data_IF_551011174132
#
_entry.id   IF_551011174132
#
_cell.length_a   1.000
_cell.length_b   1.000
_cell.length_c   1.000
_cell.angle_alpha   90.00
_cell.angle_beta   90.00
_cell.angle_gamma   90.00
#
_symmetry.space_group_name_H-M   'P 1'
#
loop_
_entity.id
_entity.type
_entity.pdbx_description
1 polymer ?
#
# COMPACT_ATOMS: atom_id res chain seq x y z
N UNK A 1 25.92 -4.99 17.26
CA UNK A 1 25.11 -6.25 16.74
C UNK A 1 23.86 -6.25 17.53
N UNK A 2 22.54 -6.62 17.18
CA UNK A 2 21.41 -6.56 17.79
C UNK A 2 21.46 -8.18 18.34
N UNK A 3 21.60 -8.16 19.54
CA UNK A 3 21.71 -9.97 19.88
C UNK A 3 19.76 -10.19 20.34
N UNK A 4 19.51 -10.69 19.11
CA UNK A 4 17.73 -10.97 18.54
C UNK A 4 17.81 -12.82 19.47
N UNK A 5 19.17 -13.09 19.81
CA UNK A 5 18.76 -14.67 20.57
C UNK A 5 18.43 -14.78 21.83
N UNK A 6 18.33 -13.25 22.75
CA UNK A 6 17.74 -12.87 23.48
C UNK A 6 16.11 -12.92 24.08
N UNK A 7 15.74 -12.52 22.22
CA UNK A 7 14.08 -12.58 22.64
C UNK A 7 13.89 -14.51 22.50
N UNK A 8 13.08 -14.84 23.64
CA UNK A 8 12.32 -16.60 23.47
C UNK A 8 10.77 -16.45 22.72
N UNK A 9 10.97 -17.16 21.64
CA UNK A 9 9.68 -17.47 21.29
C UNK A 9 8.62 -17.33 22.27
N UNK A 10 7.41 -16.80 22.29
CA UNK A 10 5.99 -17.13 22.89
C UNK A 10 5.41 -18.19 22.85
N UNK A 11 4.95 -18.75 24.09
CA UNK A 11 4.57 -20.05 24.18
C UNK A 11 2.92 -20.05 23.87
N UNK A 12 3.03 -20.56 22.68
CA UNK A 12 1.47 -20.86 22.32
C UNK A 12 0.67 -21.51 23.34
N UNK A 13 -0.42 -21.21 23.55
CA UNK A 13 -1.52 -21.47 24.38
C UNK A 13 -2.14 -22.89 23.53
N UNK A 14 -2.01 -23.94 24.28
CA UNK A 14 -2.77 -25.22 23.43
C UNK A 14 -4.09 -25.55 23.92
N UNK A 15 -5.22 -25.39 22.73
CA UNK A 15 -6.28 -25.98 22.41
C UNK A 15 -6.56 -26.90 21.70
N UNK A 16 -7.43 -27.62 22.31
CA UNK A 16 -7.29 -29.28 21.40
C UNK A 16 -8.08 -29.32 19.75
N UNK A 17 -8.57 -28.05 19.74
CA UNK A 17 -8.98 -28.16 18.08
C UNK A 17 -8.39 -26.82 17.52
N UNK A 18 -7.37 -26.55 17.68
CA UNK A 18 -6.04 -25.33 17.13
C UNK A 18 -5.76 -25.89 16.19
N UNK A 19 -5.95 -25.23 14.71
CA UNK A 19 -5.30 -25.32 13.28
C UNK A 19 -4.35 -24.68 13.08
N UNK A 20 -4.48 -23.70 12.58
CA UNK A 20 -3.62 -22.62 11.72
C UNK A 20 -2.94 -21.57 13.07
N UNK A 21 -3.22 -21.57 14.10
CA UNK A 21 -2.34 -20.30 15.38
C UNK A 21 -1.49 -20.95 15.44
N UNK A 22 -1.23 -22.62 15.24
CA UNK A 22 0.22 -22.97 15.99
C UNK A 22 1.05 -22.83 14.90
N UNK A 23 0.56 -22.94 13.69
CA UNK A 23 1.76 -21.94 12.58
C UNK A 23 2.69 -20.80 13.17
N UNK A 24 3.78 -21.44 12.49
CA UNK A 24 5.05 -20.89 12.70
C UNK A 24 6.06 -19.82 11.41
N UNK A 25 5.94 -18.40 11.53
CA UNK A 25 6.56 -17.44 10.89
C UNK A 25 8.16 -18.16 10.88
N UNK A 26 8.71 -19.09 9.85
CA UNK A 26 9.90 -19.13 9.89
C UNK A 26 10.90 -18.61 8.84
N UNK A 27 10.02 -17.74 8.06
CA UNK A 27 11.00 -16.84 7.02
C UNK A 27 10.39 -15.52 7.50
N UNK A 28 11.73 -14.50 7.48
CA UNK A 28 11.59 -13.06 7.67
C UNK A 28 10.42 -12.40 6.54
N UNK A 29 9.36 -11.57 6.99
CA UNK A 29 8.17 -11.23 6.00
C UNK A 29 9.07 -10.26 4.84
N UNK A 30 8.92 -9.63 3.80
CA UNK A 30 9.31 -8.70 3.36
C UNK A 30 8.59 -7.52 3.99
N UNK A 31 9.74 -6.68 3.82
CA UNK A 31 10.07 -5.42 4.45
C UNK A 31 9.35 -4.06 3.23
N UNK A 32 8.13 -3.37 3.41
CA UNK A 32 7.79 -2.05 2.37
C UNK A 32 8.12 -1.17 3.37
N UNK A 33 9.09 -0.55 2.74
CA UNK A 33 8.91 1.01 3.37
C UNK A 33 7.94 1.94 2.93
N UNK A 34 7.00 2.73 4.00
CA UNK A 34 6.31 3.87 3.85
C UNK A 34 6.54 5.02 4.16
N UNK A 35 8.00 5.31 4.23
CA UNK A 35 8.04 7.08 4.44
C UNK A 35 7.79 7.66 3.41
N UNK A 36 8.14 7.59 2.46
CA UNK A 36 7.83 8.42 1.21
C UNK A 36 6.53 8.91 0.87
N UNK A 37 5.36 8.74 1.48
CA UNK A 37 4.15 8.29 1.34
C UNK A 37 3.57 8.74 2.71
N UNK A 38 3.57 7.65 3.77
CA UNK A 38 2.91 8.47 4.94
C UNK A 38 3.74 9.48 6.05
N UNK A 39 5.56 9.16 6.16
CA UNK A 39 5.97 9.68 6.53
C UNK A 39 6.16 10.70 6.17
N UNK A 40 6.19 11.23 4.45
CA UNK A 40 6.34 12.32 4.31
C UNK A 40 5.04 13.59 4.60
N UNK A 41 3.85 12.70 4.21
CA UNK A 41 2.62 13.13 4.33
C UNK A 41 2.64 13.58 6.08
N UNK A 42 3.19 13.14 6.54
CA UNK A 42 3.16 14.09 7.78
C UNK A 42 4.34 14.99 8.13
N UNK A 43 4.92 15.23 7.23
CA UNK A 43 6.07 17.01 7.33
C UNK A 43 4.95 17.58 7.57
N UNK A 44 5.55 19.05 7.88
CA UNK A 44 5.21 20.31 7.66
C UNK A 44 5.42 21.00 6.64
N UNK A 45 6.60 20.73 6.18
CA UNK A 45 7.18 20.97 4.72
C UNK A 45 7.33 19.14 3.43
N UNK A 46 6.48 19.03 2.85
CA UNK A 46 7.03 17.86 2.45
C UNK A 46 7.50 17.88 1.56
N UNK A 47 8.73 16.96 1.00
CA UNK A 47 9.85 16.48 0.64
C UNK A 47 8.96 17.20 -1.33
N UNK A 48 10.67 18.17 -1.85
CA UNK A 48 10.85 18.32 -3.25
C UNK A 48 10.63 16.81 -3.93
N UNK A 49 10.82 16.93 -5.07
CA UNK A 49 10.80 15.57 -6.07
C UNK A 49 12.26 15.09 -5.91
N UNK A 50 13.40 15.67 -5.51
CA UNK A 50 14.72 15.98 -5.69
C UNK A 50 15.19 14.86 -4.09
N UNK A 51 13.96 15.65 -2.88
CA UNK A 51 14.97 15.14 -1.85
C UNK A 51 14.16 13.72 -2.12
N UNK A 52 12.83 13.34 -2.57
CA UNK A 52 11.89 11.99 -2.56
C UNK A 52 13.02 11.49 -3.65
N UNK A 53 13.61 11.58 -4.39
CA UNK A 53 14.60 10.70 -5.74
C UNK A 53 15.83 10.31 -4.67
N UNK A 54 16.07 11.24 -3.75
CA UNK A 54 17.76 10.89 -2.86
C UNK A 54 17.17 10.15 -1.60
N UNK A 55 16.11 9.83 -1.13
CA UNK A 55 15.37 9.14 -0.20
C UNK A 55 15.14 7.55 -0.95
N UNK A 56 14.82 7.93 -1.81
CA UNK A 56 13.91 6.56 -2.77
C UNK A 56 15.72 5.58 -2.66
N UNK A 57 16.49 6.23 -2.99
CA UNK A 57 17.84 5.89 -3.81
C UNK A 57 18.35 5.17 -2.27
N UNK A 58 18.12 5.93 -1.02
CA UNK A 58 18.78 5.26 0.12
C UNK A 58 17.78 4.91 0.33
N UNK A 59 16.71 4.12 0.21
CA UNK A 59 15.95 3.07 0.80
C UNK A 59 16.16 1.78 0.03
N UNK A 60 16.40 1.89 -1.26
CA UNK A 60 17.26 1.17 -2.35
C UNK A 60 18.38 0.19 -1.96
N UNK A 61 19.62 1.34 -1.21
CA UNK A 61 20.93 1.51 -0.32
C UNK A 61 20.52 0.38 0.65
N UNK A 62 19.62 0.25 1.61
CA UNK A 62 19.51 -0.43 2.63
C UNK A 62 18.98 -1.58 2.76
N UNK A 63 18.35 -2.38 1.20
CA UNK A 63 18.12 -3.03 1.06
C UNK A 63 15.91 -3.09 1.56
N UNK A 64 15.38 -2.38 0.58
CA UNK A 64 13.86 -2.49 1.04
C UNK A 64 13.91 -2.98 -0.60
N UNK A 65 12.95 -3.97 -0.32
CA UNK A 65 12.52 -4.48 -2.30
C UNK A 65 10.61 -4.20 -2.41
N UNK A 66 10.11 -3.40 -1.09
CA UNK A 66 9.26 -2.91 -1.47
C UNK A 66 8.64 -1.64 -1.02
N UNK A 67 8.94 -0.43 -1.43
CA UNK A 67 8.54 1.21 -1.54
C UNK A 67 7.02 1.51 -1.59
N UNK A 68 6.51 1.94 -1.22
CA UNK A 68 5.48 2.74 -1.16
C UNK A 68 6.11 4.51 -1.01
N UNK A 69 5.72 4.93 -2.47
CA UNK A 69 6.34 6.05 -2.98
C UNK A 69 5.38 7.66 -2.62
N UNK A 70 4.22 7.00 -2.88
CA UNK A 70 3.22 8.25 -3.27
C UNK A 70 1.92 7.74 -3.37
N UNK A 71 1.10 8.60 -3.91
CA UNK A 71 -0.26 9.01 -4.39
C UNK A 71 -1.01 9.64 -5.79
N UNK A 72 0.24 8.61 -6.34
CA UNK A 72 0.19 9.74 -7.70
C UNK A 72 -0.92 9.93 -8.58
N UNK A 73 -2.27 10.11 -8.10
CA UNK A 73 -3.36 10.47 -8.51
C UNK A 73 -3.87 11.23 -7.87
N UNK A 74 -3.03 11.48 -6.22
CA UNK A 74 -3.75 12.74 -5.30
C UNK A 74 -2.97 14.21 -5.63
N UNK A 75 -1.88 14.43 -6.56
CA UNK A 75 -0.99 15.75 -6.79
C UNK A 75 -0.62 15.74 -8.11
N UNK A 76 -0.01 16.71 -8.34
CA UNK A 76 0.91 16.18 -9.62
C UNK A 76 2.31 15.93 -9.54
N UNK A 77 2.93 16.47 -8.20
CA UNK A 77 4.22 16.65 -7.63
C UNK A 77 4.08 14.98 -7.72
N UNK A 78 3.44 14.15 -7.11
CA UNK A 78 3.20 12.96 -6.34
C UNK A 78 3.41 12.18 -8.07
N UNK A 79 2.47 12.23 -8.96
CA UNK A 79 2.77 11.99 -10.26
C UNK A 79 3.88 11.80 -10.58
N UNK A 80 4.45 13.07 -11.15
CA UNK A 80 5.92 13.83 -11.64
C UNK A 80 7.13 12.90 -11.09
N UNK A 81 7.14 12.80 -9.31
CA UNK A 81 8.06 11.72 -8.66
C UNK A 81 7.74 10.18 -9.32
N UNK A 82 6.73 9.58 -9.16
CA UNK A 82 6.71 8.33 -10.39
C UNK A 82 7.29 8.47 -11.60
N UNK A 83 6.77 9.41 -12.65
CA UNK A 83 7.43 9.51 -13.65
C UNK A 83 9.04 9.80 -14.07
N UNK A 84 9.36 10.58 -13.12
CA UNK A 84 10.74 10.73 -13.05
C UNK A 84 11.68 9.19 -12.63
N UNK A 85 11.08 8.38 -11.60
CA UNK A 85 11.89 7.42 -11.25
C UNK A 85 11.53 6.29 -12.32
N UNK A 86 10.88 6.42 -13.22
CA UNK A 86 10.69 5.21 -14.14
C UNK A 86 11.59 6.00 -15.46
N UNK A 87 11.24 6.86 -16.17
CA UNK A 87 12.31 8.04 -16.96
C UNK A 87 13.15 8.26 -17.32
N UNK A 88 13.90 7.99 -16.12
CA UNK A 88 14.99 8.31 -15.65
C UNK A 88 16.04 6.39 -15.18
N UNK A 89 15.20 5.85 -15.59
CA UNK A 89 15.39 4.56 -14.82
C UNK A 89 16.31 4.29 -13.50
N UNK A 90 15.56 4.44 -12.60
CA UNK A 90 16.04 4.50 -11.04
C UNK A 90 15.55 3.89 -10.38
N UNK A 91 14.16 2.82 -11.19
CA UNK A 91 13.69 1.57 -10.26
C UNK A 91 14.74 0.21 -10.31
N UNK A 92 15.04 -0.14 -9.46
CA UNK A 92 15.95 -1.47 -9.88
C UNK A 92 15.26 -2.55 -10.07
N UNK A 93 15.84 -3.58 -11.02
CA UNK A 93 14.68 -4.53 -11.58
C UNK A 93 14.23 -5.80 -10.05
N UNK A 94 14.86 -5.54 -8.62
CA UNK A 94 14.34 -6.47 -7.50
C UNK A 94 13.44 -5.51 -6.65
N UNK A 95 13.30 -4.47 -7.13
CA UNK A 95 12.44 -3.60 -6.19
C UNK A 95 10.94 -3.24 -6.95
N UNK A 96 9.96 -3.44 -5.92
CA UNK A 96 8.76 -3.00 -6.62
C UNK A 96 8.44 -1.72 -5.82
N UNK A 97 7.12 -0.79 -6.66
CA UNK A 97 6.83 0.16 -6.24
C UNK A 97 5.82 -0.10 -5.38
N UNK A 98 4.97 0.57 -4.77
CA UNK A 98 3.87 0.58 -4.50
C UNK A 98 3.21 2.09 -4.43
N UNK A 99 1.83 2.25 -5.02
CA UNK A 99 1.23 3.20 -5.17
C UNK A 99 -0.38 3.29 -4.41
N UNK A 100 -0.35 4.63 -3.15
CA UNK A 100 -1.52 4.68 -2.88
C UNK A 100 -2.78 5.42 -4.02
N UNK A 101 -3.88 4.76 -3.85
CA UNK A 101 -4.86 5.38 -4.27
C UNK A 101 -6.62 5.23 -3.87
N UNK A 102 -7.44 5.99 -3.88
CA UNK A 102 -8.67 5.46 -3.04
C UNK A 102 -8.86 4.44 -4.41
N UNK A 103 -10.15 3.80 -3.78
CA UNK A 103 -11.17 2.91 -4.10
C UNK A 103 -12.32 3.58 -5.58
N UNK A 104 -12.04 4.81 -5.90
CA UNK A 104 -12.13 5.41 -6.94
C UNK A 104 -12.44 5.54 -8.33
N UNK A 105 -13.18 5.54 -9.32
CA UNK A 105 -12.45 4.55 -10.74
C UNK A 105 -11.82 5.68 -11.24
N UNK A 106 -12.04 6.96 -11.21
CA UNK A 106 -10.67 8.15 -12.12
C UNK A 106 -9.63 8.14 -11.35
N UNK A 107 -9.54 8.00 -9.92
CA UNK A 107 -8.33 7.98 -9.35
C UNK A 107 -7.28 6.80 -9.90
N UNK A 108 -8.36 5.54 -9.61
CA UNK A 108 -7.64 3.90 -10.31
C UNK A 108 -7.06 4.56 -11.41
N UNK A 109 -7.82 5.13 -12.80
CA UNK A 109 -7.25 4.94 -13.61
C UNK A 109 -6.10 5.68 -13.99
N UNK A 110 -6.16 6.96 -12.97
CA UNK A 110 -4.48 7.71 -13.69
C UNK A 110 -3.35 7.16 -12.80
N UNK A 111 -3.97 6.76 -11.90
CA UNK A 111 -3.18 5.98 -10.86
C UNK A 111 -1.84 4.46 -11.91
N UNK A 112 -3.09 3.82 -12.86
CA UNK A 112 -2.52 3.32 -13.83
C UNK A 112 -1.89 3.90 -14.83
N UNK A 113 -2.15 5.10 -15.47
CA UNK A 113 -1.28 6.10 -16.37
C UNK A 113 -0.32 6.53 -16.05
N UNK A 114 0.03 6.52 -14.39
CA UNK A 114 1.27 6.68 -13.77
C UNK A 114 2.37 5.61 -13.83
N UNK A 115 1.53 4.63 -14.09
CA UNK A 115 2.16 2.95 -14.23
C UNK A 115 2.78 2.63 -15.37
N UNK A 116 2.70 3.46 -16.31
CA UNK A 116 3.29 3.73 -17.73
C UNK A 116 4.72 2.62 -17.85
N UNK A 117 5.12 1.88 -18.18
CA UNK A 117 6.40 1.11 -18.38
C UNK A 117 7.13 0.79 -16.73
N UNK A 118 6.13 0.70 -15.77
CA UNK A 118 6.90 0.31 -15.02
C UNK A 118 6.85 -1.32 -14.58
N UNK A 119 7.94 -2.06 -14.29
CA UNK A 119 8.18 -3.58 -14.53
C UNK A 119 7.31 -4.13 -13.53
N UNK A 120 7.27 -3.66 -12.17
CA UNK A 120 7.05 -4.58 -11.04
C UNK A 120 5.61 -3.32 -10.40
N UNK A 121 4.56 -3.53 -9.42
CA UNK A 121 4.18 -2.09 -8.53
C UNK A 121 3.07 -3.00 -8.02
N UNK A 122 2.80 -2.62 -6.42
CA UNK A 122 1.75 -2.81 -5.86
C UNK A 122 0.58 -1.96 -5.75
N UNK A 123 -0.10 -2.19 -6.36
CA UNK A 123 -1.64 -1.21 -6.44
C UNK A 123 -2.42 -1.27 -4.63
N UNK A 124 -2.52 -0.23 -4.08
CA UNK A 124 -2.91 -0.17 -2.81
C UNK A 124 -4.23 0.40 -2.73
N UNK A 125 -5.10 0.21 -2.99
CA UNK A 125 -6.41 0.48 -2.51
C UNK A 125 -7.29 1.00 -1.57
N UNK A 126 -7.29 2.00 -1.01
CA UNK A 126 -8.45 2.30 0.55
C UNK A 126 -9.85 2.50 0.26
N UNK A 127 -10.52 2.91 1.00
CA UNK A 127 -11.60 3.24 1.14
C UNK A 127 -11.86 3.42 2.55
N UNK A 128 -12.78 4.69 3.17
CA UNK A 128 -13.26 4.76 4.20
C UNK A 128 -14.43 3.76 5.22
N UNK A 129 -14.39 3.20 6.18
CA UNK A 129 -15.12 2.20 6.67
C UNK A 129 -16.01 2.59 8.16
N UNK A 130 -15.29 3.89 8.57
CA UNK A 130 -15.70 4.11 10.00
C UNK A 130 -16.94 4.46 10.09
N UNK A 131 -17.71 4.21 10.95
CA UNK A 131 -18.61 4.77 11.14
C UNK A 131 -19.34 5.88 10.68
N UNK A 132 -18.92 7.81 11.72
CA UNK A 132 -18.63 8.07 11.36
C UNK A 132 -18.93 9.00 9.96
N UNK A 133 -17.21 8.38 9.34
CA UNK A 133 -17.79 8.47 7.61
C UNK A 133 -18.73 8.04 6.59
N UNK A 134 -18.96 6.88 6.83
CA UNK A 134 -20.43 6.31 6.32
C UNK A 134 -21.51 6.55 6.85
N UNK A 135 -22.32 7.35 7.87
CA UNK A 135 -22.97 8.27 8.20
C UNK A 135 -23.27 9.38 7.97
N UNK A 136 -21.77 10.24 7.99
CA UNK A 136 -21.82 11.99 8.14
C UNK A 136 -21.27 12.24 6.53
N UNK A 137 -20.20 11.23 5.99
CA UNK A 137 -19.32 11.80 4.50
C UNK A 137 -20.00 11.48 3.90
N UNK A 138 -20.10 10.00 3.79
CA UNK A 138 -20.59 9.28 2.68
C UNK A 138 -22.47 8.92 2.23
N UNK A 139 -22.77 8.83 3.77
CA UNK A 139 -24.32 8.48 3.87
C UNK A 139 -24.81 7.50 3.35
N UNK A 140 -23.78 6.27 4.04
CA UNK A 140 -24.05 5.00 2.74
C UNK A 140 -24.20 3.52 4.33
N UNK A 141 -24.48 3.13 3.47
CA UNK A 141 -24.84 1.61 4.41
C UNK A 141 -23.65 0.98 4.62
N UNK A 142 -23.32 0.02 5.66
CA UNK A 142 -22.24 -1.01 5.36
C UNK A 142 -21.97 -1.71 3.94
N UNK A 143 -23.01 -2.21 3.64
CA UNK A 143 -23.09 -3.26 2.10
C UNK A 143 -22.65 -2.23 1.11
N UNK A 144 -23.08 -0.62 1.01
CA UNK A 144 -23.18 0.28 -0.20
C UNK A 144 -21.20 0.40 0.34
N UNK A 145 -21.05 0.97 1.45
CA UNK A 145 -18.85 0.86 1.45
C UNK A 145 -18.30 -0.51 1.41
N UNK A 146 -19.16 -1.51 1.54
CA UNK A 146 -18.03 -2.71 0.76
C UNK A 146 -18.20 -2.93 -0.40
N UNK A 147 -19.01 -2.30 -1.09
CA UNK A 147 -19.61 -2.20 -2.77
C UNK A 147 -18.96 -1.59 -3.39
N UNK A 148 -18.19 -0.26 -3.02
CA UNK A 148 -17.11 0.23 -2.84
C UNK A 148 -15.23 0.13 -3.18
N UNK A 149 -15.05 -1.10 -2.20
CA UNK A 149 -14.16 -1.78 -2.27
C UNK A 149 -14.25 -2.97 -3.24
N UNK A 150 -15.28 -3.41 -3.32
CA UNK A 150 -15.72 -4.40 -4.37
C UNK A 150 -15.28 -3.69 -5.94
N UNK A 151 -16.04 -2.94 -6.11
CA UNK A 151 -15.92 -2.43 -7.59
C UNK A 151 -14.25 -1.65 -7.59
N UNK A 152 -13.64 -1.51 -6.61
CA UNK A 152 -12.40 -0.55 -6.85
C UNK A 152 -11.27 -1.91 -6.66
N UNK A 153 -11.50 -2.74 -6.46
CA UNK A 153 -10.87 -4.06 -6.89
C UNK A 153 -11.19 -4.99 -7.59
N UNK A 154 -12.33 -5.27 -8.46
CA UNK A 154 -12.17 -5.26 -9.63
C UNK A 154 -11.72 -4.43 -11.04
N UNK A 155 -11.98 -2.90 -10.56
CA UNK A 155 -11.27 -2.18 -11.94
C UNK A 155 -10.10 -2.36 -11.73
N UNK A 156 -8.88 -2.17 -10.42
CA UNK A 156 -8.34 -2.68 -10.35
C UNK A 156 -7.26 -3.77 -11.26
N UNK A 157 -8.17 -5.59 -10.73
CA UNK A 157 -7.84 -6.04 -11.92
C UNK A 157 -8.09 -6.09 -13.30
N UNK A 158 -8.81 -5.07 -13.47
CA UNK A 158 -9.20 -5.07 -14.99
C UNK A 158 -7.92 -4.25 -15.72
N UNK A 159 -7.65 -3.29 -15.24
CA UNK A 159 -6.50 -2.76 -15.46
C UNK A 159 -5.09 -3.34 -15.91
N UNK A 160 -5.25 -4.28 -14.48
CA UNK A 160 -3.95 -5.01 -14.43
C UNK A 160 -4.07 -6.43 -15.97
N UNK A 161 -5.11 -6.48 -16.33
CA UNK A 161 -4.94 -7.93 -17.34
C UNK A 161 -3.99 -6.65 -18.71
N UNK A 162 -4.38 -5.56 -19.14
CA UNK A 162 -3.75 -5.41 -19.97
C UNK A 162 -1.98 -4.31 -19.87
N UNK A 163 -1.94 -4.57 -18.45
CA UNK A 163 -0.47 -3.92 -17.98
C UNK A 163 0.42 -4.79 -18.57
N UNK A 164 1.71 -4.28 -19.05
CA UNK A 164 2.75 -4.75 -19.62
C UNK A 164 3.86 -5.27 -18.24
N UNK A 165 3.91 -5.83 -17.19
CA UNK A 165 4.39 -6.10 -16.18
C UNK A 165 3.75 -6.72 -14.95
N UNK A 166 4.34 -7.04 -13.74
CA UNK A 166 3.50 -7.36 -12.54
C UNK A 166 3.00 -6.45 -11.45
N UNK A 167 1.13 -6.47 -11.81
CA UNK A 167 0.57 -5.58 -10.44
C UNK A 167 0.14 -6.80 -8.98
N UNK A 168 0.83 -6.41 -8.05
CA UNK A 168 0.26 -6.96 -7.45
C UNK A 168 -1.09 -5.88 -6.87
N UNK A 169 -2.41 -6.31 -6.26
CA UNK A 169 -3.28 -5.65 -5.22
C UNK A 169 -3.05 -5.67 -3.90
N UNK A 170 -2.65 -4.72 -3.04
CA UNK A 170 -3.03 -4.58 -1.90
C UNK A 170 -4.53 -3.77 -1.35
N UNK A 171 -5.20 -4.11 -0.66
CA UNK A 171 -6.02 -3.45 0.02
C UNK A 171 -6.59 -3.19 1.26
N UNK A 172 -6.69 -1.62 1.82
CA UNK A 172 -6.91 -1.66 3.45
C UNK A 172 -8.64 -0.58 3.53
N UNK A 173 -9.58 -1.58 4.14
CA UNK A 173 -10.11 -0.57 5.55
C UNK A 173 -9.58 0.26 5.82
N UNK A 174 -9.78 1.69 5.60
CA UNK A 174 -9.15 2.59 6.69
C UNK A 174 -10.46 2.82 7.46
N UNK A 175 -9.48 3.04 8.80
CA UNK A 175 -10.39 2.86 10.38
C UNK A 175 -10.27 1.45 10.81
N UNK A 176 -9.90 0.66 10.75
CA UNK A 176 -10.23 -0.69 10.83
C UNK A 176 -10.60 -0.86 12.34
N UNK A 177 -10.37 -0.67 13.25
CA UNK A 177 -10.38 -0.62 14.39
C UNK A 177 -11.96 -0.11 14.86
N UNK A 178 -12.45 0.85 14.42
CA UNK A 178 -13.97 1.59 14.10
C UNK A 178 -14.88 0.29 13.00
N UNK A 179 -14.04 -0.58 12.36
CA UNK A 179 -15.13 -1.44 11.93
C UNK A 179 -15.63 -2.47 13.00
N UNK A 180 -14.82 -2.58 13.86
CA UNK A 180 -15.29 -3.76 14.48
C UNK A 180 -16.90 -3.84 15.08
N UNK A 181 -17.62 -2.95 15.63
CA UNK A 181 -18.87 -2.78 15.57
C UNK A 181 -19.53 -3.51 13.89
N UNK A 182 -19.18 -3.35 13.30
CA UNK A 182 -19.94 -3.67 11.96
C UNK A 182 -19.97 -4.81 11.73
N UNK A 183 -18.93 -5.86 11.80
CA UNK A 183 -18.78 -7.42 12.00
C UNK A 183 -19.56 -7.99 12.93
N UNK A 184 -20.51 -7.29 13.98
CA UNK A 184 -20.74 -7.66 15.28
C UNK A 184 -22.34 -8.23 14.64
#
# INVERSE_FOLDING_TARGET
MLNYKKYKRFETIKLKDRTWPDNEITKAPIWCSVDLRDGNQALINPMTVEEKIEFFNLLVKLGFKEIEIGFPSASQIEYDFLRRLVDENLIPDDVMVQVLTQARPHLIKRTFESLKNVKKAIVHIYNSTSVLQRDVVFNMSKEEIKEIAVEGTKLVKEYAKDFEGEILLEYSPESFTEIGRAHV
#
